data_IF_688032047390
#
_entry.id   IF_688032047390
#
_cell.length_a   1.000
_cell.length_b   1.000
_cell.length_c   1.000
_cell.angle_alpha   90.00
_cell.angle_beta   90.00
_cell.angle_gamma   90.00
#
_symmetry.space_group_name_H-M   'P 1'
#
loop_
_entity.id
_entity.type
_entity.pdbx_description
1 polymer ?
#
# COMPACT_ATOMS: atom_id res chain seq x y z
N UNK A 1 4.64 -14.62 8.37
CA UNK A 1 5.29 -12.85 8.30
C UNK A 1 3.97 -12.02 8.66
N UNK A 2 2.57 -12.52 8.06
CA UNK A 2 1.28 -11.14 8.04
C UNK A 2 1.40 -11.57 10.27
N UNK A 3 1.67 -12.34 10.39
CA UNK A 3 1.00 -11.64 12.60
C UNK A 3 1.74 -11.06 12.61
N UNK A 4 3.31 -10.81 12.52
CA UNK A 4 4.26 -9.97 13.24
C UNK A 4 3.87 -8.61 12.72
N UNK A 5 3.21 -8.44 11.87
CA UNK A 5 2.79 -7.10 11.40
C UNK A 5 1.39 -6.37 11.69
N UNK A 6 0.60 -7.55 12.03
CA UNK A 6 -0.90 -7.61 12.63
C UNK A 6 -0.57 -7.40 14.02
N UNK A 7 0.43 -7.77 15.40
CA UNK A 7 0.65 -7.96 16.25
C UNK A 7 1.24 -6.25 16.66
N UNK A 8 1.89 -5.72 15.58
CA UNK A 8 2.52 -4.34 15.56
C UNK A 8 1.74 -3.30 15.98
N UNK A 9 2.15 -2.52 17.27
CA UNK A 9 1.70 -1.09 17.17
C UNK A 9 1.59 -0.20 16.18
N UNK A 10 2.47 -0.21 15.59
CA UNK A 10 2.68 0.36 14.14
C UNK A 10 3.53 0.03 13.17
N UNK A 11 3.60 0.11 11.79
CA UNK A 11 4.51 -0.05 10.49
C UNK A 11 5.10 1.03 9.81
N UNK A 12 6.26 0.85 10.23
CA UNK A 12 7.15 2.10 9.54
C UNK A 12 7.21 1.64 8.01
N UNK A 13 6.70 2.26 7.13
CA UNK A 13 7.04 2.28 5.62
C UNK A 13 8.40 3.06 5.28
N UNK A 14 9.49 2.79 5.55
CA UNK A 14 10.40 3.81 4.97
C UNK A 14 11.13 3.40 3.25
N UNK A 15 10.42 4.31 2.48
CA UNK A 15 11.11 4.24 1.47
C UNK A 15 12.59 4.76 0.68
N UNK A 16 13.05 5.15 1.49
CA UNK A 16 14.50 5.37 0.86
C UNK A 16 15.05 7.14 1.87
N UNK A 17 16.31 7.84 1.07
CA UNK A 17 16.09 9.21 1.76
C UNK A 17 15.35 9.78 0.32
N UNK A 18 16.24 10.94 0.51
CA UNK A 18 15.95 12.08 -0.33
C UNK A 18 16.34 11.93 -1.93
N UNK A 19 16.33 10.97 -2.13
CA UNK A 19 17.12 10.46 -4.06
C UNK A 19 15.47 10.91 -4.50
N UNK A 20 15.72 10.98 -5.72
CA UNK A 20 14.36 11.54 -6.62
C UNK A 20 13.70 12.06 -6.19
N UNK A 21 13.76 13.44 -5.20
CA UNK A 21 13.03 14.05 -4.67
C UNK A 21 11.58 13.26 -3.68
N UNK A 22 11.78 12.18 -3.48
CA UNK A 22 10.39 11.53 -2.62
C UNK A 22 10.10 12.08 -1.50
N UNK A 23 10.79 12.95 -0.81
CA UNK A 23 10.73 13.73 0.35
C UNK A 23 9.77 14.50 -0.11
N UNK A 24 9.84 15.35 -1.46
CA UNK A 24 8.78 16.47 -1.71
C UNK A 24 7.79 15.91 -2.09
N UNK A 25 8.06 14.29 -2.77
CA UNK A 25 6.80 14.17 -3.24
C UNK A 25 5.92 13.25 -2.48
N UNK A 26 6.12 13.28 -0.90
CA UNK A 26 6.05 12.72 0.08
C UNK A 26 4.87 14.11 0.66
N UNK A 27 5.80 15.26 0.97
CA UNK A 27 5.23 16.29 0.90
C UNK A 27 3.58 17.13 0.49
N UNK A 28 4.51 16.91 -0.87
CA UNK A 28 3.06 17.24 -2.03
C UNK A 28 1.79 16.40 -1.21
N UNK A 29 1.88 14.50 -1.26
CA UNK A 29 1.13 14.23 -1.02
C UNK A 29 0.38 14.37 0.71
N UNK A 30 1.05 14.58 1.06
CA UNK A 30 0.73 14.96 3.02
C UNK A 30 -0.32 16.32 2.92
N UNK A 31 0.11 17.85 2.00
CA UNK A 31 -0.53 19.06 1.76
C UNK A 31 -2.10 18.83 1.51
N UNK A 32 -1.70 18.30 0.07
CA UNK A 32 -3.58 17.59 0.19
C UNK A 32 -4.36 16.50 0.82
N UNK A 33 -3.83 15.52 1.67
CA UNK A 33 -4.04 14.48 2.23
C UNK A 33 -4.29 14.85 3.65
N UNK A 34 -4.14 15.88 4.32
CA UNK A 34 -4.41 16.46 5.86
C UNK A 34 -5.37 17.85 5.86
N UNK A 35 -5.18 18.47 4.31
CA UNK A 35 -5.94 19.57 4.23
C UNK A 35 -7.39 19.45 3.52
N UNK A 36 -8.60 19.55 4.56
CA UNK A 36 -9.69 19.29 4.49
C UNK A 36 -10.13 20.52 3.42
N UNK A 37 -9.59 21.33 2.96
CA UNK A 37 -10.47 22.83 2.37
C UNK A 37 -9.73 22.81 0.90
N UNK A 38 -10.75 23.09 0.12
CA UNK A 38 -10.38 23.53 -1.21
C UNK A 38 -10.06 22.28 -2.02
N UNK A 39 -11.27 22.17 -3.16
CA UNK A 39 -11.04 21.78 -4.13
C UNK A 39 -10.57 22.35 -5.24
N UNK A 40 -9.77 23.57 -5.09
CA UNK A 40 -8.92 24.36 -6.00
C UNK A 40 -7.22 24.34 -5.99
N UNK A 41 -6.77 23.42 -5.09
CA UNK A 41 -5.62 23.17 -5.44
C UNK A 41 -5.36 22.43 -6.63
N UNK A 42 -5.21 22.89 -7.82
CA UNK A 42 -4.93 22.07 -8.92
C UNK A 42 -2.98 21.35 -8.80
N UNK A 43 -3.24 20.02 -8.62
CA UNK A 43 -2.11 19.05 -8.81
C UNK A 43 -1.15 20.03 -9.88
N UNK A 44 0.35 20.44 -9.77
CA UNK A 44 0.82 20.70 -10.80
C UNK A 44 1.45 19.20 -11.84
N UNK A 45 1.80 19.33 -13.06
CA UNK A 45 2.20 18.60 -13.26
C UNK A 45 3.51 18.77 -13.10
N UNK A 46 4.45 18.75 -12.39
CA UNK A 46 5.60 18.87 -11.57
C UNK A 46 4.99 17.61 -10.29
N UNK A 47 3.81 17.74 -9.97
CA UNK A 47 3.37 16.83 -8.51
C UNK A 47 3.23 15.79 -8.85
N UNK A 48 2.47 15.80 -9.94
CA UNK A 48 2.11 14.38 -10.59
C UNK A 48 3.01 13.80 -11.17
N UNK A 49 4.14 14.37 -11.67
CA UNK A 49 5.52 13.52 -11.73
C UNK A 49 5.93 12.99 -10.82
N UNK A 50 6.74 13.75 -9.71
CA UNK A 50 7.35 13.57 -8.35
C UNK A 50 6.50 12.25 -7.90
N UNK A 51 4.84 12.23 -7.64
CA UNK A 51 4.30 11.20 -7.14
C UNK A 51 4.45 9.78 -7.80
N UNK A 52 4.05 10.20 -8.80
CA UNK A 52 4.39 8.99 -10.37
C UNK A 52 5.71 8.14 -10.15
N UNK A 53 6.68 9.07 -10.42
CA UNK A 53 8.30 8.08 -9.33
C UNK A 53 8.10 7.92 -8.24
N UNK A 54 7.53 8.33 -7.20
CA UNK A 54 7.35 7.85 -5.87
C UNK A 54 6.56 6.40 -5.35
N UNK A 55 5.46 6.42 -6.71
CA UNK A 55 4.88 5.17 -6.88
C UNK A 55 5.51 4.48 -7.80
N UNK A 56 6.61 4.43 -8.19
CA UNK A 56 6.96 3.92 -9.07
C UNK A 56 8.17 2.97 -8.28
N UNK A 57 8.84 3.60 -7.37
CA UNK A 57 9.33 2.88 -6.28
C UNK A 57 9.45 1.54 -6.30
N UNK A 58 10.26 0.51 -6.22
CA UNK A 58 10.32 -0.98 -5.77
C UNK A 58 9.52 -1.26 -4.58
N UNK A 59 9.10 -0.80 -3.82
CA UNK A 59 8.54 -1.07 -2.47
C UNK A 59 7.51 -1.36 -3.15
N UNK A 60 6.66 -0.27 -3.48
CA UNK A 60 5.32 -0.17 -3.66
C UNK A 60 4.61 -1.51 -4.71
N UNK A 61 6.04 -1.72 -5.75
CA UNK A 61 5.82 -3.28 -6.84
C UNK A 61 5.93 -4.29 -6.19
N UNK A 62 6.70 -4.65 -4.83
CA UNK A 62 6.98 -5.65 -3.91
C UNK A 62 5.72 -6.74 -3.77
N UNK A 63 5.28 -7.48 -3.83
CA UNK A 63 3.79 -8.29 -3.24
C UNK A 63 3.96 -8.50 -2.16
N UNK A 64 5.30 -8.78 -1.25
CA UNK A 64 5.16 -8.81 0.42
C UNK A 64 5.00 -7.11 1.07
N UNK A 65 4.71 -6.37 0.34
CA UNK A 65 4.12 -5.35 0.67
C UNK A 65 2.49 -5.33 1.24
N UNK A 66 1.92 -6.34 0.36
CA UNK A 66 0.26 -6.90 0.63
C UNK A 66 0.33 -7.29 2.04
N UNK A 67 1.41 -7.48 2.72
CA UNK A 67 0.85 -8.52 4.09
C UNK A 67 1.95 -7.32 5.21
N UNK A 68 2.92 -6.62 4.88
CA UNK A 68 3.68 -5.50 5.82
C UNK A 68 2.10 -4.24 5.89
N UNK A 69 1.59 -3.68 4.90
CA UNK A 69 0.80 -2.69 5.34
C UNK A 69 -0.98 -3.46 5.00
N UNK A 70 -1.18 -4.32 4.25
CA UNK A 70 -2.54 -4.58 4.50
C UNK A 70 -3.36 -5.28 6.22
N UNK A 71 -2.45 -5.90 6.73
CA UNK A 71 -2.82 -5.91 7.88
C UNK A 71 -1.90 -5.34 9.21
N UNK A 72 -1.62 -3.94 8.95
CA UNK A 72 -1.16 -2.93 10.11
C UNK A 72 -2.71 -2.21 10.57
N UNK A 73 -2.28 -1.82 11.91
CA UNK A 73 -3.25 -0.97 12.54
C UNK A 73 -2.95 0.44 12.65
N UNK A 74 -1.59 0.79 12.28
CA UNK A 74 -1.21 2.13 12.31
C UNK A 74 0.05 1.90 10.78
N UNK A 75 0.12 3.15 10.39
CA UNK A 75 0.98 3.17 9.15
C UNK A 75 1.10 4.24 9.09
N UNK A 76 3.00 4.86 9.34
CA UNK A 76 3.43 5.77 9.16
C UNK A 76 4.67 5.73 7.69
N UNK A 77 4.28 6.82 6.52
CA UNK A 77 5.38 6.18 6.11
C UNK A 77 6.18 7.57 5.80
N UNK A 78 7.59 7.14 5.60
CA UNK A 78 8.72 7.86 5.94
C UNK A 78 9.55 8.08 4.71
N UNK A 79 9.88 9.50 3.51
CA UNK A 79 10.44 9.70 2.63
C UNK A 79 11.77 10.47 3.18
N UNK A 80 13.19 10.31 3.21
CA UNK A 80 14.09 11.50 3.30
C UNK A 80 13.64 11.62 5.00
N UNK A 81 13.36 13.27 5.48
CA UNK A 81 13.44 13.69 6.41
C UNK A 81 11.31 13.75 6.95
N UNK A 82 10.54 13.59 5.31
CA UNK A 82 9.54 13.51 5.36
C UNK A 82 8.71 12.79 6.02
N UNK A 83 7.69 12.63 6.44
CA UNK A 83 6.54 11.53 6.79
C UNK A 83 5.68 12.04 7.20
N UNK A 84 4.71 10.75 6.77
CA UNK A 84 3.00 11.02 6.37
C UNK A 84 2.31 10.02 7.44
N UNK A 85 1.28 9.99 8.03
CA UNK A 85 -0.19 9.69 7.96
C UNK A 85 -0.36 8.67 6.80
N UNK A 86 -0.20 7.30 7.17
CA UNK A 86 -0.71 6.14 5.94
C UNK A 86 -2.40 6.46 5.37
N UNK A 87 -2.94 6.93 7.03
CA UNK A 87 -4.87 7.84 6.13
C UNK A 87 -4.92 9.03 5.25
N UNK A 88 -3.75 9.78 5.64
CA UNK A 88 -3.33 11.05 5.11
C UNK A 88 -2.67 11.17 3.58
N UNK A 89 -1.92 9.97 3.53
CA UNK A 89 -1.48 9.23 2.35
C UNK A 89 -2.33 8.76 1.33
N UNK A 90 -3.65 7.63 1.67
CA UNK A 90 -4.44 7.27 0.48
C UNK A 90 -5.39 8.75 0.56
N UNK A 91 -5.51 9.56 1.38
CA UNK A 91 -6.59 10.40 0.84
C UNK A 91 -5.62 11.52 -0.26
N UNK A 92 -4.49 11.84 0.15
CA UNK A 92 -4.00 12.85 -0.90
C UNK A 92 -3.64 12.15 -2.29
N UNK A 93 -3.41 10.28 -2.28
CA UNK A 93 -3.23 9.59 -3.68
C UNK A 93 -4.57 9.30 -4.39
N UNK A 94 -5.60 9.45 -3.37
CA UNK A 94 -6.93 9.27 -4.51
C UNK A 94 -7.98 10.63 -4.61
N UNK A 95 -7.03 11.89 -4.47
CA UNK A 95 -7.39 13.34 -4.66
C UNK A 95 -7.03 13.53 -5.91
N UNK A 96 -5.45 12.17 -6.11
CA UNK A 96 -4.40 12.74 -7.40
C UNK A 96 -5.10 12.15 -8.84
N UNK A 97 -4.92 13.06 -9.97
CA UNK A 97 -5.17 12.11 -10.92
C UNK A 97 -3.72 11.60 -11.68
N UNK A 98 -3.56 10.22 -11.61
CA UNK A 98 -2.30 10.01 -12.15
C UNK A 98 -2.12 9.56 -13.50
N UNK A 99 -1.22 9.47 -14.50
CA UNK A 99 -1.75 8.15 -15.52
C UNK A 99 -1.82 7.30 -15.42
N UNK A 100 -2.16 6.56 -16.26
CA UNK A 100 -2.94 5.29 -15.97
C UNK A 100 -2.21 4.04 -15.21
N UNK A 101 -1.20 3.43 -15.53
CA UNK A 101 -0.48 2.68 -14.90
C UNK A 101 -0.23 3.48 -13.28
N UNK A 102 -0.15 4.35 -13.16
CA UNK A 102 0.26 5.17 -11.71
C UNK A 102 -1.39 4.77 -11.13
N UNK A 103 -2.37 5.69 -11.46
CA UNK A 103 -3.59 5.25 -10.59
C UNK A 103 -4.04 3.94 -10.68
N UNK A 104 -3.56 3.19 -11.29
CA UNK A 104 -4.13 1.51 -10.28
C UNK A 104 -3.26 0.96 -9.69
N UNK A 105 -1.88 1.49 -9.27
CA UNK A 105 -1.16 1.07 -8.42
C UNK A 105 -1.63 2.38 -7.30
N UNK A 106 -1.51 3.10 -7.48
CA UNK A 106 -2.33 4.59 -6.07
C UNK A 106 -3.82 3.94 -5.43
N UNK A 107 -4.57 3.68 -6.48
CA UNK A 107 -5.32 2.85 -6.00
C UNK A 107 -5.46 1.58 -5.09
N UNK A 108 -4.50 0.72 -5.29
CA UNK A 108 -4.52 -0.61 -5.01
C UNK A 108 -3.77 -0.54 -3.69
N UNK A 109 -2.78 0.91 -3.47
CA UNK A 109 -2.07 1.33 -2.31
C UNK A 109 -3.08 1.76 -1.26
N UNK A 110 -4.03 2.56 -1.98
CA UNK A 110 -4.75 3.59 -0.92
C UNK A 110 -5.86 2.46 -0.38
N UNK A 111 -6.47 1.26 -1.38
CA UNK A 111 -7.17 0.31 -0.84
C UNK A 111 -6.75 -0.50 0.31
N UNK A 112 -5.35 -0.58 0.08
CA UNK A 112 -4.79 -1.94 1.31
C UNK A 112 -4.95 -1.27 2.68
N UNK A 113 -4.51 0.43 2.49
CA UNK A 113 -3.90 1.05 3.62
C UNK A 113 -5.52 1.88 4.02
N UNK A 114 -6.54 2.01 3.66
CA UNK A 114 -7.26 3.03 3.80
C UNK A 114 -7.92 2.33 5.22
N UNK A 115 -8.24 0.93 5.21
CA UNK A 115 -8.41 -0.09 6.49
C UNK A 115 -8.16 0.41 7.61
N UNK A 116 -6.77 0.60 7.72
CA UNK A 116 -6.16 0.21 8.67
C UNK A 116 -6.26 0.70 10.21
N UNK A 117 -7.11 2.27 10.26
CA UNK A 117 -7.55 2.47 11.32
C UNK A 117 -8.79 2.05 12.39
N UNK A 118 -9.07 0.62 11.03
CA UNK A 118 -10.11 0.16 11.37
C UNK A 118 -10.40 -1.22 12.03
N UNK A 119 -8.57 -1.58 12.09
CA UNK A 119 -8.35 -3.11 12.38
C UNK A 119 -8.44 -3.46 13.20
N UNK A 120 -9.46 -4.81 13.92
CA UNK A 120 -8.83 -4.88 15.56
C UNK A 120 -7.60 -5.67 15.89
N UNK A 121 -7.34 -5.48 16.70
CA UNK A 121 -6.07 -6.17 17.27
C UNK A 121 -6.74 -7.53 17.64
N UNK A 122 -5.90 -8.67 16.61
CA UNK A 122 -6.14 -9.76 16.03
C UNK A 122 -7.01 -10.92 14.88
N UNK A 123 -7.87 -9.41 14.26
CA UNK A 123 -8.16 -9.43 12.57
C UNK A 123 -6.90 -9.20 11.95
N UNK A 124 -6.65 -10.62 11.77
CA UNK A 124 -5.06 -10.77 10.83
C UNK A 124 -5.79 -10.51 9.24
N UNK A 125 -7.49 -10.98 9.49
CA UNK A 125 -7.50 -10.95 8.09
C UNK A 125 -9.17 -9.67 7.98
N UNK A 126 -9.01 -8.45 7.06
CA UNK A 126 -9.90 -8.03 6.93
C UNK A 126 -10.88 -8.76 5.63
N UNK A 127 -11.33 -9.91 5.44
CA UNK A 127 -11.31 -10.71 4.30
C UNK A 127 -12.72 -10.18 3.66
N UNK A 128 -12.76 -9.41 3.09
CA UNK A 128 -13.85 -9.16 2.33
C UNK A 128 -14.35 -9.32 0.88
N UNK A 129 -12.76 -9.59 0.63
CA UNK A 129 -12.59 -9.73 -1.12
C UNK A 129 -12.02 -11.01 -1.63
N UNK A 130 -12.71 -11.80 -2.51
CA UNK A 130 -11.98 -12.99 -3.00
C UNK A 130 -10.88 -12.83 -3.60
N UNK A 131 -9.88 -14.07 -4.06
CA UNK A 131 -8.64 -14.18 -4.14
C UNK A 131 -8.50 -14.09 -5.62
N UNK A 132 -9.71 -14.32 -6.14
CA UNK A 132 -10.08 -13.69 -7.53
C UNK A 132 -9.79 -12.11 -8.25
N UNK A 133 -10.04 -11.29 -7.36
CA UNK A 133 -10.25 -9.83 -6.89
C UNK A 133 -9.14 -9.69 -6.44
N UNK A 134 -8.38 -9.94 -5.30
CA UNK A 134 -7.15 -9.55 -4.90
C UNK A 134 -6.08 -10.09 -6.10
N UNK A 135 -5.96 -11.07 -6.73
CA UNK A 135 -5.13 -11.13 -8.10
C UNK A 135 -5.22 -9.90 -8.88
N UNK A 136 -6.56 -9.63 -9.23
CA UNK A 136 -6.75 -8.85 -10.48
C UNK A 136 -6.19 -6.92 -10.39
N UNK A 137 -6.24 -6.61 -8.55
CA UNK A 137 -5.71 -5.83 -8.08
C UNK A 137 -4.05 -5.59 -7.67
N UNK A 138 -4.10 -6.72 -7.52
CA UNK A 138 -2.00 -6.75 -7.43
C UNK A 138 -1.31 -7.68 -8.32
N UNK A 139 -1.63 -7.98 -9.24
CA UNK A 139 -1.30 -8.60 -10.49
C UNK A 139 0.01 -8.42 -10.86
N UNK A 140 0.16 -6.65 -10.56
CA UNK A 140 1.43 -6.47 -11.34
C UNK A 140 2.47 -6.44 -10.27
N UNK A 141 1.98 -6.88 -9.43
CA UNK A 141 3.47 -6.64 -7.98
C UNK A 141 4.44 -7.83 -7.92
N UNK A 142 5.32 -7.39 -8.38
CA UNK A 142 6.76 -8.56 -8.52
C UNK A 142 6.83 -9.29 -6.99
N UNK A 143 7.32 -10.24 -7.90
CA UNK A 143 7.35 -11.73 -6.94
C UNK A 143 8.67 -12.60 -6.99
N UNK A 144 9.36 -12.47 -6.31
CA UNK A 144 10.69 -13.23 -6.57
C UNK A 144 10.55 -14.77 -6.97
N UNK A 145 9.97 -15.38 -6.29
CA UNK A 145 9.10 -16.98 -6.46
C UNK A 145 7.56 -17.04 -6.86
N UNK A 146 6.73 -17.65 -7.76
CA UNK A 146 5.68 -17.59 -8.40
C UNK A 146 5.03 -17.64 -7.04
N UNK A 147 5.07 -18.52 -6.87
CA UNK A 147 3.97 -19.21 -5.54
C UNK A 147 3.77 -17.97 -4.88
N UNK A 148 4.52 -16.54 -4.48
CA UNK A 148 4.57 -15.28 -3.62
C UNK A 148 2.92 -14.37 -4.02
N UNK A 149 3.07 -14.54 -5.66
CA UNK A 149 1.68 -13.94 -6.34
C UNK A 149 0.56 -14.29 -5.34
N UNK A 150 0.13 -15.90 -4.71
CA UNK A 150 -0.60 -16.13 -4.02
C UNK A 150 -0.74 -16.20 -2.49
N UNK A 151 0.65 -16.75 -1.93
CA UNK A 151 0.78 -16.41 -0.65
C UNK A 151 0.41 -15.34 -0.33
N UNK A 152 1.34 -14.25 -0.86
CA UNK A 152 1.38 -13.13 -0.22
C UNK A 152 -0.11 -12.70 0.09
N UNK A 153 -1.27 -13.06 -0.70
CA UNK A 153 -2.86 -12.83 -0.82
C UNK A 153 -3.84 -13.22 0.17
N UNK A 154 -2.87 -14.40 0.68
CA UNK A 154 -4.38 -15.23 1.77
C UNK A 154 -4.33 -14.45 2.67
N UNK A 155 -3.27 -13.53 3.32
CA UNK A 155 -3.55 -12.73 4.63
C UNK A 155 -4.95 -11.75 4.49
N UNK A 156 -5.39 -11.85 3.35
CA UNK A 156 -6.19 -10.74 2.72
C UNK A 156 -7.51 -11.70 2.32
N UNK A 157 -7.04 -12.47 1.49
CA UNK A 157 -8.52 -13.36 1.16
C UNK A 157 -9.62 -13.99 2.04
N UNK A 158 -10.47 -14.01 1.84
CA UNK A 158 -11.66 -14.81 2.36
C UNK A 158 -11.16 -16.08 3.47
N UNK A 159 -11.73 -16.38 4.38
CA UNK A 159 -11.09 -17.11 5.13
C UNK A 159 -11.57 -18.50 4.84
N UNK A 160 -12.68 -18.71 4.02
CA UNK A 160 -12.83 -20.08 3.20
C UNK A 160 -11.83 -20.55 2.50
N UNK A 161 -11.60 -19.41 0.95
CA UNK A 161 -10.74 -19.79 -0.16
C UNK A 161 -8.88 -19.60 0.86
N UNK A 162 -8.76 -18.67 2.09
CA UNK A 162 -7.65 -18.96 2.13
C UNK A 162 -7.42 -20.64 3.14
N UNK A 163 -8.04 -21.13 3.58
CA UNK A 163 -7.78 -22.35 3.97
C UNK A 163 -7.94 -23.29 2.87
N UNK A 164 -8.01 -23.28 1.95
CA UNK A 164 -7.92 -23.86 0.86
C UNK A 164 -6.55 -24.38 0.77
N UNK A 165 -5.58 -23.41 0.75
CA UNK A 165 -4.21 -23.47 0.34
C UNK A 165 -3.35 -23.76 1.50
N UNK A 166 -2.35 -24.53 1.57
CA UNK A 166 -1.59 -24.96 2.20
C UNK A 166 -0.50 -23.91 1.81
N UNK A 167 0.20 -23.10 2.68
CA UNK A 167 1.82 -22.31 2.29
C UNK A 167 2.82 -23.32 2.32
N UNK A 168 3.53 -23.61 1.19
CA UNK A 168 4.25 -24.63 1.32
C UNK A 168 5.28 -24.22 -0.02
N UNK A 169 7.06 -24.07 0.23
CA UNK A 169 8.02 -23.41 -0.02
C UNK A 169 8.62 -24.66 -0.74
N UNK A 170 8.31 -25.64 -0.63
CA UNK A 170 9.41 -27.45 -0.61
C UNK A 170 8.82 -28.16 -1.65
N UNK A 171 7.66 -27.42 -2.61
CA UNK A 171 7.27 -28.15 -3.97
C UNK A 171 7.85 -27.34 -4.72
N UNK A 172 9.04 -27.53 -5.68
CA UNK A 172 9.52 -26.97 -7.08
C UNK A 172 8.89 -27.75 -8.38
#
# INVERSE_FOLDING_TARGET
MGPIYAQASQVIVWLGGSQDCGDKALESIRHFGEDDHSLADYWSEEDISLCSKLLDREWFRRVWVLQEVGVARSISIICGPSQISGHSFCQGLLRMRFPPDCQTMAGAVAHLMKGAPFRQRNTMRSGGLSLAELIGLYCKNKATQKHNKIYALLGLASEEEASQIQVDYEVD
#
